data_IF_606225376839
#
_entry.id   IF_606225376839
#
_cell.length_a   1.000
_cell.length_b   1.000
_cell.length_c   1.000
_cell.angle_alpha   90.00
_cell.angle_beta   90.00
_cell.angle_gamma   90.00
#
_symmetry.space_group_name_H-M   'P 1'
#
loop_
_entity.id
_entity.type
_entity.pdbx_description
1 polymer ?
#
# COMPACT_ATOMS: atom_id res chain seq x y z
N UNK A 1 3.27 -37.31 -12.32
CA UNK A 1 2.10 -36.75 -11.15
C UNK A 1 2.35 -34.77 -10.79
N UNK A 2 3.75 -34.79 -11.45
CA UNK A 2 4.46 -32.70 -11.24
C UNK A 2 2.85 -32.11 -12.24
N UNK A 3 3.08 -32.44 -13.16
CA UNK A 3 1.88 -31.70 -13.83
C UNK A 3 0.54 -31.71 -13.14
N UNK A 4 -0.05 -32.55 -12.94
CA UNK A 4 -1.46 -32.51 -11.85
C UNK A 4 -1.14 -31.74 -10.77
N UNK A 5 0.15 -31.74 -10.16
CA UNK A 5 -0.20 -30.30 -8.69
C UNK A 5 0.48 -29.04 -9.59
N UNK A 6 0.90 -28.77 -10.59
CA UNK A 6 0.97 -27.32 -10.92
C UNK A 6 0.03 -27.10 -11.25
N UNK A 7 -1.14 -27.36 -11.89
CA UNK A 7 -2.30 -26.95 -12.35
C UNK A 7 -3.34 -26.74 -11.31
N UNK A 8 -2.99 -28.01 -9.88
CA UNK A 8 -3.70 -27.66 -9.15
C UNK A 8 -3.29 -26.20 -8.27
N UNK A 9 -2.00 -25.43 -8.15
CA UNK A 9 -1.62 -24.69 -7.61
C UNK A 9 -1.90 -23.17 -8.61
N UNK A 10 -1.87 -23.64 -9.70
CA UNK A 10 -2.04 -22.43 -10.57
C UNK A 10 -4.05 -22.30 -10.62
N UNK A 11 -5.14 -23.07 -10.24
CA UNK A 11 -5.87 -23.09 -10.26
C UNK A 11 -6.55 -22.52 -9.02
N UNK A 12 -5.76 -22.71 -7.70
CA UNK A 12 -5.82 -22.19 -6.41
C UNK A 12 -5.36 -20.65 -6.58
N UNK A 13 -4.29 -19.99 -7.45
CA UNK A 13 -3.85 -18.48 -7.35
C UNK A 13 -4.78 -17.77 -8.16
N UNK A 14 -5.51 -18.37 -9.56
CA UNK A 14 -6.80 -17.91 -10.04
C UNK A 14 -8.08 -17.64 -9.28
N UNK A 15 -8.41 -18.32 -8.23
CA UNK A 15 -9.34 -18.70 -7.68
C UNK A 15 -9.16 -17.53 -6.22
N UNK A 16 -8.04 -17.29 -6.11
CA UNK A 16 -7.80 -16.20 -5.22
C UNK A 16 -7.91 -14.73 -5.42
N UNK A 17 -7.15 -14.99 -6.91
CA UNK A 17 -7.43 -13.53 -7.76
C UNK A 17 -8.82 -13.15 -8.28
N UNK A 18 -9.57 -14.04 -8.23
CA UNK A 18 -11.09 -13.70 -8.70
C UNK A 18 -11.82 -13.71 -7.43
N UNK A 19 -11.47 -14.11 -6.07
CA UNK A 19 -12.20 -13.58 -5.17
C UNK A 19 -11.83 -11.99 -4.91
N UNK A 20 -10.50 -11.82 -4.65
CA UNK A 20 -9.94 -10.37 -4.95
C UNK A 20 -10.96 -9.96 -5.77
N UNK A 21 -11.10 -9.84 -6.76
CA UNK A 21 -11.81 -9.16 -7.91
C UNK A 21 -13.50 -9.39 -7.31
N UNK A 22 -13.66 -9.50 -6.29
CA UNK A 22 -15.26 -9.82 -6.15
C UNK A 22 -16.46 -11.15 -6.76
N UNK A 23 -15.31 -11.71 -7.33
CA UNK A 23 -15.98 -12.72 -8.05
C UNK A 23 -16.01 -14.22 -7.33
N UNK A 24 -17.07 -15.16 -7.52
CA UNK A 24 -17.08 -16.56 -6.75
C UNK A 24 -15.34 -17.59 -6.66
N UNK A 25 -15.43 -18.02 -5.88
CA UNK A 25 -14.00 -19.24 -6.54
C UNK A 25 -14.69 -19.84 -7.61
N UNK A 26 -13.69 -20.50 -7.96
CA UNK A 26 -14.02 -21.67 -9.06
C UNK A 26 -13.33 -22.86 -9.57
N UNK A 27 -13.52 -23.78 -8.48
CA UNK A 27 -13.02 -25.25 -8.27
C UNK A 27 -14.30 -26.05 -8.70
N UNK A 28 -13.95 -25.49 -10.71
CA UNK A 28 -14.49 -27.11 -11.45
C UNK A 28 -14.94 -26.29 -12.84
N UNK A 29 -14.89 -25.13 -12.69
CA UNK A 29 -15.71 -24.27 -14.62
C UNK A 29 -14.31 -24.33 -15.18
N UNK A 30 -12.86 -23.82 -15.10
CA UNK A 30 -12.18 -24.00 -15.71
C UNK A 30 -11.61 -25.02 -16.75
N UNK A 31 -12.02 -26.68 -15.64
CA UNK A 31 -11.59 -27.76 -16.14
C UNK A 31 -12.83 -27.99 -17.58
N UNK A 32 -13.43 -27.41 -17.36
CA UNK A 32 -14.85 -27.82 -18.57
C UNK A 32 -14.56 -27.07 -19.90
N UNK A 33 -13.38 -25.73 -19.60
CA UNK A 33 -13.68 -24.82 -20.58
C UNK A 33 -14.34 -24.02 -21.63
N UNK A 34 -14.47 -23.59 -22.73
CA UNK A 34 -15.48 -22.94 -23.42
C UNK A 34 -16.68 -23.97 -23.86
N UNK A 35 -16.87 -24.84 -23.13
CA UNK A 35 -17.94 -25.93 -23.48
C UNK A 35 -18.95 -25.60 -22.04
N UNK A 36 -18.64 -25.04 -21.55
CA UNK A 36 -19.11 -24.78 -19.83
C UNK A 36 -19.60 -23.16 -19.94
N UNK A 37 -21.11 -23.44 -20.10
CA UNK A 37 -22.08 -21.78 -20.12
C UNK A 37 -21.29 -21.02 -18.82
N UNK A 38 -21.27 -21.33 -17.93
CA UNK A 38 -20.47 -21.06 -16.62
C UNK A 38 -19.59 -20.73 -16.71
N UNK A 39 -18.69 -20.95 -17.71
CA UNK A 39 -17.18 -20.36 -17.82
C UNK A 39 -17.23 -19.58 -18.89
N UNK A 40 -18.01 -19.47 -19.53
CA UNK A 40 -17.90 -18.62 -20.51
C UNK A 40 -19.01 -16.83 -19.93
N UNK A 41 -19.65 -17.05 -19.11
CA UNK A 41 -20.84 -16.20 -18.44
C UNK A 41 -19.14 -15.54 -17.00
N UNK A 42 -18.18 -15.98 -16.86
CA UNK A 42 -17.98 -15.87 -16.13
C UNK A 42 -16.35 -14.70 -16.86
N UNK A 43 -15.97 -15.04 -18.04
CA UNK A 43 -15.36 -14.78 -19.01
C UNK A 43 -15.88 -12.98 -19.69
N UNK A 44 -17.21 -13.31 -20.02
CA UNK A 44 -18.14 -12.31 -20.44
C UNK A 44 -18.23 -11.35 -19.30
N UNK A 45 -18.54 -11.69 -17.99
CA UNK A 45 -18.68 -10.45 -17.10
C UNK A 45 -17.08 -9.78 -16.58
N UNK A 46 -16.02 -10.56 -16.74
CA UNK A 46 -14.92 -9.80 -16.57
C UNK A 46 -14.32 -9.22 -17.87
N UNK A 47 -14.34 -9.18 -19.37
CA UNK A 47 -14.72 -8.77 -20.48
C UNK A 47 -15.90 -7.41 -20.40
N UNK A 48 -16.61 -7.53 -19.82
CA UNK A 48 -17.70 -6.57 -19.65
C UNK A 48 -17.10 -5.51 -18.57
N UNK A 49 -16.47 -6.15 -17.43
CA UNK A 49 -16.27 -4.85 -16.41
C UNK A 49 -14.80 -4.33 -17.32
N UNK A 50 -13.93 -5.22 -17.96
CA UNK A 50 -12.71 -4.07 -18.57
C UNK A 50 -13.28 -3.22 -19.93
N UNK A 51 -14.54 -3.50 -20.04
CA UNK A 51 -14.77 -2.00 -21.37
C UNK A 51 -14.94 -1.19 -20.66
N UNK A 52 -15.91 -0.92 -19.88
CA UNK A 52 -16.81 -0.12 -18.60
C UNK A 52 -15.70 0.76 -18.17
N UNK A 53 -14.18 0.05 -18.12
CA UNK A 53 -12.98 0.62 -17.27
C UNK A 53 -12.12 0.98 -18.29
N UNK A 54 -12.73 1.09 -19.63
CA UNK A 54 -12.35 2.11 -20.69
C UNK A 54 -11.01 1.25 -21.45
N UNK A 55 -10.48 -0.22 -20.90
CA UNK A 55 -9.57 -0.94 -21.62
C UNK A 55 -9.38 -1.17 -23.19
N UNK A 56 -10.87 -1.30 -23.88
CA UNK A 56 -11.41 -1.87 -24.83
C UNK A 56 -11.41 -0.28 -25.91
N UNK A 57 -10.46 0.04 -26.16
CA UNK A 57 -10.50 1.68 -27.33
C UNK A 57 -11.42 0.96 -28.86
N UNK A 58 -11.96 0.08 -29.11
CA UNK A 58 -12.87 -0.24 -30.40
C UNK A 58 -13.45 -0.14 -30.16
N UNK A 59 -14.26 -0.82 -28.97
CA UNK A 59 -15.87 -0.66 -28.22
C UNK A 59 -16.22 0.79 -27.73
N UNK A 60 -15.18 1.67 -27.53
CA UNK A 60 -16.14 2.94 -27.14
C UNK A 60 -16.06 3.74 -28.72
N UNK A 61 -15.88 3.18 -29.47
CA UNK A 61 -16.19 3.95 -31.05
C UNK A 61 -17.35 3.46 -31.53
N UNK A 62 -17.52 2.10 -31.38
CA UNK A 62 -18.40 1.13 -32.21
C UNK A 62 -19.96 0.99 -31.73
N UNK A 63 -19.61 0.51 -30.37
CA UNK A 63 -20.94 0.38 -29.58
C UNK A 63 -21.03 -1.32 -29.98
N UNK A 64 -20.08 -1.78 -29.93
CA UNK A 64 -19.75 -3.92 -30.06
C UNK A 64 -20.32 -4.64 -29.11
N UNK A 65 -20.85 -5.34 -29.47
CA UNK A 65 -21.51 -6.44 -28.26
C UNK A 65 -20.07 -7.05 -27.37
N UNK A 66 -19.68 -6.86 -26.09
CA UNK A 66 -19.35 -7.44 -25.59
C UNK A 66 -19.50 -9.65 -25.76
N UNK A 67 -18.43 -10.09 -25.34
CA UNK A 67 -18.48 -11.46 -25.06
C UNK A 67 -19.87 -11.98 -24.91
N UNK A 68 -20.31 -13.09 -25.52
CA UNK A 68 -21.75 -13.36 -25.70
C UNK A 68 -21.91 -14.58 -24.68
N UNK A 69 -22.51 -14.83 -23.54
CA UNK A 69 -22.35 -16.21 -22.95
C UNK A 69 -23.79 -16.54 -22.98
N UNK A 70 -24.02 -16.92 -24.73
CA UNK A 70 -25.29 -17.31 -24.96
C UNK A 70 -25.41 -18.89 -24.27
N UNK A 71 -26.68 -19.50 -24.44
CA UNK A 71 -26.76 -20.98 -24.13
C UNK A 71 -27.38 -21.50 -25.65
N UNK A 72 -27.45 -20.93 -26.85
CA UNK A 72 -27.89 -21.27 -28.24
C UNK A 72 -27.13 -22.65 -28.78
N UNK A 73 -27.60 -23.43 -29.44
CA UNK A 73 -26.78 -23.62 -30.54
C UNK A 73 -25.52 -22.81 -31.21
N UNK A 74 -24.38 -23.44 -31.46
CA UNK A 74 -23.53 -22.11 -31.84
C UNK A 74 -22.63 -21.40 -30.94
N UNK A 75 -23.61 -21.50 -29.57
CA UNK A 75 -22.84 -20.29 -28.90
C UNK A 75 -21.66 -20.33 -28.47
N UNK A 76 -20.69 -21.68 -28.37
CA UNK A 76 -19.64 -21.99 -28.15
C UNK A 76 -18.33 -21.51 -29.08
N UNK A 77 -18.81 -21.60 -30.58
CA UNK A 77 -18.62 -20.76 -31.43
C UNK A 77 -18.46 -19.57 -31.52
N UNK A 78 -19.75 -18.95 -31.47
CA UNK A 78 -19.95 -17.74 -31.69
C UNK A 78 -18.43 -16.92 -29.90
N UNK A 79 -18.77 -17.57 -29.20
CA UNK A 79 -17.78 -16.94 -27.91
C UNK A 79 -16.67 -16.90 -28.19
N UNK A 80 -15.89 -18.23 -28.81
CA UNK A 80 -14.74 -18.05 -29.73
C UNK A 80 -14.13 -17.15 -30.27
N UNK A 81 -15.36 -17.07 -31.17
CA UNK A 81 -14.95 -15.79 -32.58
C UNK A 81 -14.73 -14.44 -31.48
N UNK A 82 -15.85 -14.43 -30.68
CA UNK A 82 -15.46 -12.84 -30.09
C UNK A 82 -14.18 -12.76 -29.12
N UNK A 83 -14.17 -14.13 -28.17
CA UNK A 83 -12.82 -13.97 -27.76
C UNK A 83 -11.23 -14.00 -28.07
N UNK A 84 -11.34 -14.47 -29.39
CA UNK A 84 -10.08 -14.11 -29.92
C UNK A 84 -10.25 -12.62 -30.53
N UNK A 85 -11.38 -11.96 -30.66
CA UNK A 85 -10.90 -10.13 -30.77
C UNK A 85 -10.49 -9.38 -29.55
N UNK A 86 -11.40 -9.85 -28.86
CA UNK A 86 -11.11 -9.46 -27.01
C UNK A 86 -9.25 -9.55 -27.19
N UNK A 87 -9.26 -10.79 -26.95
CA UNK A 87 -7.63 -10.80 -26.72
C UNK A 87 -6.63 -10.56 -27.42
N UNK A 88 -6.97 -10.44 -29.07
CA UNK A 88 -6.07 -9.33 -29.83
C UNK A 88 -6.09 -8.20 -29.60
N UNK A 89 -7.14 -6.85 -28.72
CA UNK A 89 -7.57 -6.24 -28.76
C UNK A 89 -6.79 -5.57 -27.44
N UNK A 90 -6.44 -6.89 -26.42
CA UNK A 90 -5.96 -6.84 -25.42
C UNK A 90 -4.19 -7.01 -25.11
N UNK A 91 -3.96 -7.28 -26.56
CA UNK A 91 -2.74 -7.96 -27.08
C UNK A 91 -2.72 -9.07 -25.81
N UNK A 92 -2.72 -9.95 -26.06
CA UNK A 92 -2.52 -10.95 -25.13
C UNK A 92 -1.35 -11.66 -25.65
N UNK A 93 -0.36 -12.60 -24.83
CA UNK A 93 0.77 -12.53 -25.34
C UNK A 93 1.05 -14.04 -25.26
N UNK A 94 -0.03 -14.79 -25.16
CA UNK A 94 -0.09 -16.36 -25.48
C UNK A 94 -0.55 -16.35 -26.92
N UNK A 95 0.51 -16.70 -27.84
CA UNK A 95 -0.16 -16.47 -28.89
C UNK A 95 -0.66 -18.34 -29.75
N UNK A 96 -1.11 -19.16 -28.72
CA UNK A 96 -2.26 -19.63 -29.13
C UNK A 96 -3.37 -19.63 -28.89
N UNK A 97 -4.19 -18.85 -27.76
CA UNK A 97 -4.97 -17.99 -27.44
C UNK A 97 -5.53 -17.25 -28.23
N UNK A 98 -4.26 -16.35 -28.82
CA UNK A 98 -4.72 -15.56 -29.92
C UNK A 98 -4.89 -15.96 -31.70
N UNK A 99 -4.12 -17.36 -32.03
CA UNK A 99 -4.41 -17.72 -33.12
C UNK A 99 -4.93 -18.89 -33.59
N UNK A 100 -5.59 -18.92 -34.54
CA UNK A 100 -6.05 -20.26 -35.06
C UNK A 100 -7.96 -20.68 -34.94
N UNK A 101 -8.12 -22.14 -34.87
CA UNK A 101 -9.11 -22.63 -34.41
C UNK A 101 -8.74 -22.44 -32.87
N UNK A 102 -9.71 -21.70 -32.38
CA UNK A 102 -9.72 -20.99 -30.79
C UNK A 102 -10.47 -22.04 -30.12
N UNK A 103 -11.23 -23.35 -30.22
CA UNK A 103 -12.25 -24.34 -30.16
C UNK A 103 -10.95 -25.67 -29.41
N UNK A 104 -10.27 -25.28 -30.54
CA UNK A 104 -9.43 -26.92 -30.17
C UNK A 104 -8.13 -26.50 -28.72
N UNK A 105 -7.38 -25.43 -28.78
CA UNK A 105 -6.49 -24.71 -27.66
C UNK A 105 -7.17 -24.38 -26.67
N UNK A 106 -8.47 -23.84 -26.16
CA UNK A 106 -9.30 -24.11 -24.91
C UNK A 106 -9.59 -25.21 -24.53
N UNK A 107 -9.36 -26.41 -25.19
CA UNK A 107 -9.97 -28.02 -24.84
C UNK A 107 -8.79 -28.61 -24.45
N UNK A 108 -7.30 -27.94 -24.39
CA UNK A 108 -6.11 -28.17 -24.43
C UNK A 108 -6.12 -27.83 -22.56
N UNK A 109 -5.56 -28.72 -21.56
CA UNK A 109 -5.64 -29.19 -20.31
C UNK A 109 -4.91 -27.61 -19.66
N UNK A 110 -5.46 -26.60 -18.75
CA UNK A 110 -4.57 -25.68 -18.26
C UNK A 110 -4.74 -24.33 -19.26
N UNK A 111 -5.21 -24.45 -19.87
CA UNK A 111 -5.61 -23.64 -21.17
C UNK A 111 -6.65 -22.78 -21.02
N UNK A 112 -7.92 -22.82 -20.27
CA UNK A 112 -9.01 -21.96 -19.49
C UNK A 112 -8.03 -21.32 -18.07
N UNK A 113 -7.51 -22.00 -17.68
CA UNK A 113 -6.96 -20.98 -16.55
C UNK A 113 -5.78 -20.15 -16.97
N UNK A 114 -5.13 -20.10 -17.95
CA UNK A 114 -4.18 -19.12 -18.61
C UNK A 114 -5.02 -17.71 -19.00
N UNK A 115 -6.27 -18.84 -19.67
CA UNK A 115 -7.18 -17.24 -19.97
C UNK A 115 -7.54 -16.45 -18.97
N UNK A 116 -8.06 -17.15 -18.14
CA UNK A 116 -8.91 -16.61 -16.75
C UNK A 116 -7.79 -15.53 -15.63
N UNK A 117 -6.43 -16.03 -15.91
CA UNK A 117 -5.56 -15.73 -15.38
C UNK A 117 -4.91 -14.28 -15.87
N UNK A 118 -5.11 -14.24 -17.30
CA UNK A 118 -4.96 -12.84 -18.07
C UNK A 118 -5.83 -11.88 -17.64
N UNK A 119 -7.22 -12.81 -18.23
CA UNK A 119 -8.24 -11.81 -17.66
C UNK A 119 -8.21 -11.12 -16.36
N UNK A 120 -7.99 -11.73 -15.48
CA UNK A 120 -8.13 -11.05 -13.77
C UNK A 120 -6.62 -10.59 -13.84
N UNK A 121 -5.35 -10.52 -14.86
CA UNK A 121 -4.56 -9.45 -14.69
C UNK A 121 -4.85 -8.78 -15.43
N UNK A 122 -5.32 -8.51 -16.37
CA UNK A 122 -5.61 -7.33 -17.55
C UNK A 122 -6.74 -6.04 -16.28
N UNK A 123 -7.52 -7.36 -15.67
CA UNK A 123 -8.99 -6.55 -14.32
C UNK A 123 -7.88 -5.78 -13.73
N UNK A 124 -7.23 -6.19 -13.04
CA UNK A 124 -6.60 -5.77 -12.12
C UNK A 124 -4.94 -4.35 -12.25
N UNK A 125 -4.71 -4.52 -13.51
CA UNK A 125 -3.80 -3.43 -14.25
C UNK A 125 -4.52 -2.60 -14.53
N UNK A 126 -6.29 -2.51 -14.89
CA UNK A 126 -6.43 -1.60 -15.27
C UNK A 126 -7.76 -0.80 -14.61
N UNK A 127 -7.91 -1.60 -13.07
CA UNK A 127 -8.37 -1.12 -11.71
C UNK A 127 -7.05 -0.16 -11.56
N UNK A 128 -5.49 -0.94 -11.37
CA UNK A 128 -4.47 -0.16 -10.75
C UNK A 128 -4.66 1.72 -11.78
N UNK A 129 -4.66 1.30 -13.09
CA UNK A 129 -4.31 3.16 -13.92
C UNK A 129 -5.60 3.41 -13.47
N UNK A 130 -6.70 3.16 -13.77
CA UNK A 130 -7.87 3.87 -13.42
C UNK A 130 -8.10 4.28 -11.77
N UNK A 131 -7.80 4.02 -10.96
CA UNK A 131 -7.38 4.09 -10.21
C UNK A 131 -6.00 5.50 -9.54
N UNK A 132 -5.13 5.22 -10.11
CA UNK A 132 -3.90 6.00 -10.77
C UNK A 132 -4.66 7.58 -11.49
N UNK A 133 -5.31 7.37 -12.66
CA UNK A 133 -5.67 8.62 -13.26
C UNK A 133 -6.64 9.30 -12.34
N UNK A 134 -7.74 8.04 -11.68
CA UNK A 134 -8.79 9.32 -10.35
C UNK A 134 -7.47 10.14 -9.14
N UNK A 135 -6.15 9.56 -8.99
CA UNK A 135 -5.34 10.65 -8.13
C UNK A 135 -4.34 11.41 -8.59
N UNK A 136 -3.97 10.89 -10.12
CA UNK A 136 -3.18 12.22 -11.07
C UNK A 136 -3.97 12.42 -12.40
N UNK A 137 -4.90 13.29 -12.25
CA UNK A 137 -5.32 13.77 -13.55
C UNK A 137 -3.92 14.56 -14.40
N UNK A 138 -3.40 14.30 -15.32
CA UNK A 138 -2.69 14.66 -16.11
C UNK A 138 -1.96 16.04 -16.20
N UNK A 139 -0.68 15.95 -15.80
CA UNK A 139 -0.01 17.89 -15.82
C UNK A 139 -0.68 18.67 -16.62
N UNK A 140 -1.50 19.38 -15.97
CA UNK A 140 -1.98 20.55 -16.67
C UNK A 140 -1.06 21.27 -16.98
N UNK A 141 -0.75 22.41 -17.24
CA UNK A 141 0.36 23.49 -17.22
C UNK A 141 0.85 23.99 -15.72
N UNK A 142 1.74 24.24 -15.21
CA UNK A 142 2.07 24.43 -13.63
C UNK A 142 1.43 25.78 -13.69
N UNK A 143 0.28 25.58 -13.03
CA UNK A 143 -1.01 26.23 -12.76
C UNK A 143 -0.25 26.69 -11.51
N UNK A 144 0.60 28.23 -11.31
CA UNK A 144 1.32 28.76 -10.17
C UNK A 144 0.18 28.49 -9.29
N UNK A 145 1.26 28.85 -8.20
CA UNK A 145 1.41 29.33 -6.18
C UNK A 145 -0.68 29.90 -6.57
N UNK A 146 -1.06 29.50 -5.31
CA UNK A 146 -2.24 29.92 -4.62
C UNK A 146 -3.63 29.71 -5.60
N UNK A 147 -4.19 28.37 -5.01
CA UNK A 147 -5.68 28.35 -4.85
C UNK A 147 -5.63 26.63 -3.89
N UNK A 148 -6.02 27.38 -2.70
CA UNK A 148 -6.33 26.10 -1.24
C UNK A 148 -7.53 25.60 -1.48
N UNK A 149 -8.31 25.78 -2.81
CA UNK A 149 -9.54 25.31 -3.01
C UNK A 149 -10.02 24.13 -4.11
N UNK A 150 -9.23 24.11 -4.74
CA UNK A 150 -9.36 23.22 -5.85
C UNK A 150 -9.28 22.16 -5.51
N UNK A 151 -8.14 21.28 -4.71
CA UNK A 151 -8.12 20.24 -4.11
C UNK A 151 -9.27 19.63 -3.28
N UNK A 152 -10.14 20.18 -2.69
CA UNK A 152 -11.02 20.27 -1.72
C UNK A 152 -12.35 19.89 -2.33
N UNK A 153 -12.80 20.22 -3.59
CA UNK A 153 -13.56 20.45 -4.34
C UNK A 153 -13.46 19.15 -4.96
N UNK A 154 -12.24 18.60 -5.90
CA UNK A 154 -12.00 17.20 -5.98
C UNK A 154 -12.33 16.10 -4.79
N UNK A 155 -11.53 16.26 -3.77
CA UNK A 155 -12.03 15.40 -2.45
C UNK A 155 -13.58 15.14 -2.09
N UNK A 156 -14.22 16.34 -1.87
CA UNK A 156 -15.35 15.77 -2.03
C UNK A 156 -16.45 15.98 -3.47
N UNK A 157 -15.90 15.78 -4.40
CA UNK A 157 -16.85 15.06 -5.57
C UNK A 157 -16.23 13.54 -5.77
N UNK A 158 -15.44 13.02 -5.18
CA UNK A 158 -15.24 12.07 -5.14
C UNK A 158 -15.30 10.83 -3.62
N UNK A 159 -15.89 11.73 -2.94
CA UNK A 159 -16.48 11.34 -1.70
C UNK A 159 -17.68 11.13 -1.64
N UNK A 160 -18.58 12.01 -2.57
CA UNK A 160 -19.85 12.03 -2.87
C UNK A 160 -20.10 11.23 -3.99
N UNK A 161 -18.86 10.78 -4.99
CA UNK A 161 -19.22 9.44 -5.82
C UNK A 161 -19.24 7.95 -5.30
N UNK A 162 -18.08 8.52 -4.15
CA UNK A 162 -17.48 7.06 -3.65
C UNK A 162 -18.92 6.41 -2.30
N UNK A 163 -19.71 7.56 -2.14
CA UNK A 163 -21.21 7.15 -1.36
C UNK A 163 -22.42 7.68 -2.22
N UNK A 164 -22.19 7.49 -3.71
CA UNK A 164 -23.33 7.49 -4.33
C UNK A 164 -24.65 8.59 -4.38
N UNK A 165 -23.96 9.77 -4.05
CA UNK A 165 -24.47 10.90 -3.92
C UNK A 165 -24.42 11.49 -4.62
N UNK A 166 -25.57 12.70 -5.59
CA UNK A 166 -25.36 13.06 -6.34
C UNK A 166 -24.39 14.49 -6.06
N UNK A 167 -24.38 15.12 -6.71
CA UNK A 167 -23.67 16.05 -6.99
C UNK A 167 -24.43 17.17 -6.53
N UNK A 168 -23.76 18.43 -5.32
CA UNK A 168 -24.90 19.36 -4.78
C UNK A 168 -25.12 20.26 -6.06
N UNK A 169 -26.42 20.68 -5.68
CA UNK A 169 -27.16 22.19 -6.32
C UNK A 169 -26.09 23.64 -6.59
N UNK A 170 -25.72 24.39 -7.63
CA UNK A 170 -25.24 25.42 -6.65
C UNK A 170 -25.81 26.47 -5.81
N UNK A 171 -25.35 26.35 -4.78
CA UNK A 171 -25.56 27.18 -3.40
C UNK A 171 -26.21 26.58 -2.54
N UNK A 172 -26.09 25.32 -3.09
CA UNK A 172 -25.95 24.03 -1.76
C UNK A 172 -25.56 24.52 -0.37
N UNK A 173 -26.19 24.95 0.83
CA UNK A 173 -25.71 25.28 1.89
C UNK A 173 -24.76 24.04 2.63
N UNK A 174 -23.26 24.67 3.57
CA UNK A 174 -22.66 23.61 3.44
C UNK A 174 -23.15 22.63 4.63
N UNK A 175 -24.08 22.70 5.38
CA UNK A 175 -24.63 22.47 6.62
C UNK A 175 -25.55 21.32 5.79
N UNK A 176 -25.98 21.46 5.30
CA UNK A 176 -27.15 20.69 4.49
C UNK A 176 -26.06 19.33 3.77
N UNK A 177 -24.79 19.84 2.97
CA UNK A 177 -23.83 18.46 2.42
C UNK A 177 -23.73 17.96 3.60
N UNK A 178 -22.66 18.75 4.72
CA UNK A 178 -22.13 17.49 5.75
C UNK A 178 -23.49 16.66 6.57
N UNK A 179 -24.62 17.20 6.66
CA UNK A 179 -25.75 16.17 6.86
C UNK A 179 -26.07 15.46 6.27
N UNK A 180 -26.15 15.19 5.35
CA UNK A 180 -26.32 14.18 3.85
C UNK A 180 -24.87 13.21 4.06
N UNK A 181 -23.85 13.82 3.71
CA UNK A 181 -22.77 12.96 4.50
C UNK A 181 -22.80 12.10 5.60
N UNK A 182 -23.30 12.92 6.33
CA UNK A 182 -23.19 12.14 7.65
C UNK A 182 -24.52 11.19 7.64
N UNK A 183 -25.72 11.59 7.04
CA UNK A 183 -26.78 10.73 7.17
C UNK A 183 -26.02 9.09 6.05
N UNK A 184 -25.51 9.40 5.37
CA UNK A 184 -24.99 8.37 3.70
C UNK A 184 -24.46 7.46 4.83
N UNK A 185 -22.67 8.05 5.30
CA UNK A 185 -22.21 7.27 5.88
C UNK A 185 -22.81 6.43 7.13
N UNK A 186 -23.38 6.97 8.21
CA UNK A 186 -24.43 6.39 9.35
C UNK A 186 -24.88 5.14 8.61
N UNK A 187 -25.90 5.17 7.53
CA UNK A 187 -26.50 4.14 6.40
C UNK A 187 -25.29 3.20 6.62
N UNK A 188 -24.50 3.61 5.98
CA UNK A 188 -23.50 2.45 5.59
C UNK A 188 -22.66 1.61 6.50
N UNK A 189 -22.66 2.34 7.53
CA UNK A 189 -21.52 1.72 8.64
C UNK A 189 -21.66 0.63 9.12
N UNK A 190 -23.16 0.09 9.15
CA UNK A 190 -23.47 -1.54 10.23
C UNK A 190 -23.00 -2.43 9.28
N UNK A 191 -22.76 -1.83 7.80
CA UNK A 191 -21.94 -3.12 6.45
C UNK A 191 -20.64 -3.47 6.70
N UNK A 192 -20.07 -2.70 7.50
CA UNK A 192 -18.32 -2.41 7.81
C UNK A 192 -17.94 -3.65 8.83
N UNK A 193 -17.01 -4.07 8.83
CA UNK A 193 -16.74 -5.12 10.01
C UNK A 193 -16.97 -4.00 11.15
N UNK A 194 -16.99 -4.80 12.46
CA UNK A 194 -16.76 -4.18 13.16
C UNK A 194 -15.55 -3.24 13.65
N UNK A 195 -15.07 -2.14 14.40
CA UNK A 195 -14.77 -1.60 14.30
C UNK A 195 -13.46 -0.74 13.50
N UNK A 196 -14.21 -0.82 12.11
CA UNK A 196 -13.69 -0.06 10.95
C UNK A 196 -13.51 1.35 10.66
N UNK A 197 -14.34 2.38 11.43
CA UNK A 197 -14.29 3.84 11.66
C UNK A 197 -14.53 4.13 12.92
N UNK A 198 -13.62 3.48 13.56
CA UNK A 198 -13.50 4.05 15.38
C UNK A 198 -12.81 5.10 15.59
N UNK A 199 -12.92 6.53 15.56
CA UNK A 199 -12.20 7.23 15.65
C UNK A 199 -10.95 7.01 17.08
N UNK A 200 -9.84 7.72 16.91
CA UNK A 200 -8.55 8.02 17.49
C UNK A 200 -9.20 8.34 19.08
N UNK A 201 -9.75 9.78 19.04
CA UNK A 201 -10.63 11.04 19.55
C UNK A 201 -11.91 10.24 19.71
N UNK A 202 -12.26 9.87 21.10
CA UNK A 202 -13.69 9.36 21.51
C UNK A 202 -14.10 10.29 22.24
N UNK A 203 -13.50 11.24 22.66
CA UNK A 203 -13.86 12.34 23.71
C UNK A 203 -14.60 13.67 23.09
N UNK A 204 -15.75 14.35 23.69
CA UNK A 204 -16.41 15.41 23.16
C UNK A 204 -15.53 16.23 23.92
N UNK A 205 -14.99 17.31 22.61
CA UNK A 205 -14.63 18.17 22.79
C UNK A 205 -15.02 19.42 22.99
N UNK A 206 -15.76 20.08 24.09
CA UNK A 206 -15.91 21.51 24.35
C UNK A 206 -15.33 22.38 24.48
N UNK A 207 -15.59 23.67 24.47
CA UNK A 207 -14.92 25.23 24.38
C UNK A 207 -13.21 25.31 25.20
N UNK A 208 -12.73 24.75 26.25
CA UNK A 208 -11.68 24.85 26.86
C UNK A 208 -10.79 23.78 26.05
N UNK A 209 -11.51 22.06 25.82
CA UNK A 209 -10.64 21.44 25.38
C UNK A 209 -10.65 21.77 23.77
N UNK A 210 -10.77 22.62 23.27
CA UNK A 210 -10.68 23.04 21.72
C UNK A 210 -9.50 23.82 22.08
N UNK A 211 -9.40 25.05 22.75
CA UNK A 211 -8.10 25.83 22.85
C UNK A 211 -7.12 24.73 23.02
N UNK A 212 -7.06 24.03 24.07
CA UNK A 212 -6.07 22.87 24.83
C UNK A 212 -5.79 22.26 23.61
N UNK A 213 -5.98 21.82 22.99
CA UNK A 213 -6.14 20.73 21.68
C UNK A 213 -5.23 21.49 20.40
N UNK A 214 -5.80 23.02 20.07
CA UNK A 214 -5.07 23.75 19.55
C UNK A 214 -3.97 24.08 19.76
N UNK A 215 -3.82 24.34 21.26
CA UNK A 215 -2.16 25.18 21.80
C UNK A 215 -1.74 23.53 21.67
N UNK A 216 -1.94 22.05 21.84
CA UNK A 216 -0.87 21.31 21.76
C UNK A 216 -0.56 21.27 20.63
N UNK A 217 -1.66 20.98 19.18
CA UNK A 217 -1.45 20.84 18.38
C UNK A 217 -0.09 21.84 17.32
N UNK A 218 -0.37 23.12 17.75
CA UNK A 218 0.52 23.87 17.55
C UNK A 218 2.03 23.95 17.80
N UNK A 219 2.05 23.39 19.29
CA UNK A 219 3.92 23.09 19.89
C UNK A 219 4.27 22.04 19.13
N UNK A 220 3.15 21.06 19.15
CA UNK A 220 3.89 19.75 18.72
C UNK A 220 4.38 20.15 16.82
N UNK A 221 3.65 20.69 16.21
CA UNK A 221 3.87 21.40 14.65
C UNK A 221 5.32 21.76 14.72
N UNK A 222 5.41 22.86 15.66
CA UNK A 222 6.34 23.22 15.67
C UNK A 222 8.21 22.66 16.10
N UNK A 223 7.64 21.65 17.04
CA UNK A 223 8.74 20.07 17.44
C UNK A 223 8.81 20.22 16.62
N UNK A 224 7.94 19.47 15.46
CA UNK A 224 8.33 18.46 14.02
C UNK A 224 8.78 19.19 13.28
N UNK A 225 8.64 20.32 13.15
CA UNK A 225 9.33 21.60 12.50
C UNK A 225 10.56 21.61 12.48
N UNK A 226 11.26 21.63 13.94
CA UNK A 226 12.53 21.93 14.20
C UNK A 226 13.27 20.72 14.06
N UNK A 227 12.46 19.16 14.54
CA UNK A 227 13.14 18.00 14.27
C UNK A 227 12.88 17.65 12.50
N UNK A 228 12.30 18.40 11.48
CA UNK A 228 12.57 17.59 10.14
C UNK A 228 13.79 18.55 10.39
N UNK A 229 13.67 20.00 10.06
CA UNK A 229 14.83 21.20 9.58
C UNK A 229 16.22 20.06 10.01
N UNK A 230 16.68 19.31 11.16
CA UNK A 230 17.69 18.85 11.49
C UNK A 230 17.99 17.69 10.72
N UNK A 231 16.49 16.41 10.69
CA UNK A 231 17.04 15.90 9.52
C UNK A 231 17.43 16.07 8.16
N UNK A 232 16.65 17.40 7.38
CA UNK A 232 17.13 17.89 6.17
C UNK A 232 18.65 18.10 6.35
N UNK A 233 19.17 18.79 7.56
CA UNK A 233 20.41 19.23 7.27
C UNK A 233 21.09 18.22 7.51
N UNK A 234 20.63 16.98 8.32
CA UNK A 234 21.64 15.75 8.57
C UNK A 234 21.85 15.28 6.98
N UNK A 235 20.80 15.12 6.77
CA UNK A 235 20.95 14.75 5.26
C UNK A 235 21.61 15.07 3.90
N UNK A 236 21.47 16.31 3.93
CA UNK A 236 22.65 17.37 3.66
C UNK A 236 24.05 17.62 3.52
N UNK A 237 24.36 17.51 4.84
CA UNK A 237 25.70 17.13 5.25
C UNK A 237 25.72 15.66 5.26
N UNK A 238 25.20 14.88 5.38
CA UNK A 238 25.95 13.20 4.86
C UNK A 238 26.23 12.95 2.99
N UNK A 239 24.74 13.78 2.37
CA UNK A 239 25.15 13.72 0.81
C UNK A 239 26.33 14.14 0.65
N UNK A 240 26.60 15.78 1.36
CA UNK A 240 27.94 16.54 1.33
C UNK A 240 28.94 15.70 1.63
N UNK A 241 29.12 15.15 2.86
CA UNK A 241 30.47 13.83 3.12
C UNK A 241 30.69 12.91 2.11
N UNK A 242 29.89 12.43 1.12
CA UNK A 242 30.07 11.52 0.08
C UNK A 242 31.10 12.09 -0.94
N UNK A 243 31.53 13.39 -0.93
CA UNK A 243 32.78 13.96 -1.89
C UNK A 243 33.71 14.23 -1.30
N UNK A 244 33.90 13.13 0.20
CA UNK A 244 35.19 13.24 0.56
C UNK A 244 36.43 11.96 0.35
N UNK A 245 35.82 11.12 -0.67
CA UNK A 245 36.70 10.23 -1.30
C UNK A 245 36.57 10.60 -2.96
N UNK A 246 37.77 10.30 -3.36
CA UNK A 246 38.04 10.61 -4.73
C UNK A 246 37.18 9.62 -5.85
N UNK A 247 36.52 8.16 -4.96
CA UNK A 247 35.95 7.70 -6.39
C UNK A 247 34.43 8.06 -6.02
N UNK A 248 33.95 8.75 -4.73
CA UNK A 248 32.58 9.11 -4.72
C UNK A 248 32.54 11.02 -5.20
N UNK A 249 33.53 11.43 -5.28
CA UNK A 249 33.72 12.83 -5.96
C UNK A 249 33.59 12.57 -7.40
N UNK A 250 34.23 11.46 -7.72
CA UNK A 250 33.68 11.13 -9.46
C UNK A 250 32.56 10.45 -10.10
N UNK A 251 31.70 10.24 -9.01
CA UNK A 251 30.35 10.22 -9.12
C UNK A 251 29.18 11.11 -8.74
N UNK A 252 29.80 12.54 -8.00
CA UNK A 252 29.46 13.45 -7.23
C UNK A 252 28.06 13.93 -8.17
N UNK A 253 28.60 14.13 -9.41
CA UNK A 253 27.17 14.80 -10.23
C UNK A 253 26.20 13.66 -10.42
N UNK A 254 26.55 12.53 -10.73
CA UNK A 254 25.14 11.37 -10.88
C UNK A 254 24.26 11.64 -9.88
N UNK A 255 25.29 11.40 -8.45
CA UNK A 255 24.75 11.55 -7.02
C UNK A 255 23.71 12.52 -7.01
N UNK A 256 24.10 13.97 -7.64
CA UNK A 256 23.37 15.26 -6.84
C UNK A 256 21.70 15.26 -8.01
N UNK A 257 22.36 15.01 -9.15
CA UNK A 257 21.61 14.37 -10.08
C UNK A 257 19.97 13.74 -9.57
N UNK A 258 20.20 12.72 -8.88
CA UNK A 258 19.25 11.84 -8.37
C UNK A 258 18.42 12.55 -6.90
N UNK A 259 19.41 13.21 -5.90
CA UNK A 259 18.98 13.55 -4.33
C UNK A 259 18.58 14.85 -4.35
N UNK A 260 19.04 16.03 -5.50
CA UNK A 260 18.51 17.21 -5.53
C UNK A 260 17.17 17.49 -5.48
N UNK A 261 16.57 16.63 -6.79
CA UNK A 261 14.77 16.73 -7.07
C UNK A 261 14.54 16.15 -5.67
N UNK A 262 14.82 15.31 -5.04
CA UNK A 262 14.08 14.27 -4.08
C UNK A 262 14.29 15.02 -2.35
N UNK A 263 15.64 15.93 -2.35
CA UNK A 263 15.70 17.06 -1.34
C UNK A 263 15.13 18.22 -2.06
N UNK A 264 14.44 18.76 -2.77
CA UNK A 264 13.55 19.93 -3.35
C UNK A 264 12.09 19.55 -2.61
N UNK A 265 11.67 18.34 -2.54
CA UNK A 265 10.21 17.67 -2.23
C UNK A 265 10.35 17.87 0.01
N UNK A 266 11.50 18.26 0.26
CA UNK A 266 11.23 17.75 1.69
C UNK A 266 11.36 19.00 2.02
N UNK A 267 10.38 19.59 2.95
CA UNK A 267 9.59 20.50 3.52
C UNK A 267 9.66 20.30 5.16
N UNK A 268 10.33 21.11 5.80
CA UNK A 268 10.40 21.55 7.50
C UNK A 268 8.73 21.31 7.81
N UNK A 269 7.94 22.39 7.25
CA UNK A 269 6.50 22.16 7.49
C UNK A 269 6.31 20.67 7.67
N UNK A 270 4.84 20.38 8.54
CA UNK A 270 3.83 19.05 8.82
C UNK A 270 3.14 19.58 7.99
N UNK A 271 2.38 19.22 6.55
CA UNK A 271 1.07 18.42 6.33
C UNK A 271 -0.02 18.80 7.34
N UNK A 272 0.06 18.06 8.49
CA UNK A 272 -0.87 17.49 9.54
C UNK A 272 -1.65 18.81 9.96
N UNK A 273 -2.77 18.43 9.88
CA UNK A 273 -3.55 19.81 10.62
C UNK A 273 -4.42 19.10 11.87
N UNK A 274 -5.58 20.22 12.46
CA UNK A 274 -6.18 19.28 13.32
C UNK A 274 -6.93 18.44 12.89
N UNK A 275 -7.35 18.95 11.56
CA UNK A 275 -8.68 17.83 11.14
C UNK A 275 -8.03 16.48 10.80
N UNK A 276 -7.03 16.63 10.31
CA UNK A 276 -6.13 14.97 10.16
C UNK A 276 -6.52 14.44 11.59
N UNK A 277 -6.60 15.06 12.66
CA UNK A 277 -5.90 14.36 14.20
C UNK A 277 -7.51 14.11 14.39
N UNK A 278 -8.90 14.81 14.32
CA UNK A 278 -9.74 14.46 14.40
C UNK A 278 -10.33 13.23 13.59
N UNK A 279 -10.07 13.19 12.51
CA UNK A 279 -10.13 12.13 11.06
C UNK A 279 -9.47 10.81 11.87
N UNK A 280 -8.43 11.05 12.57
CA UNK A 280 -7.44 9.84 12.46
C UNK A 280 -8.59 8.65 13.34
N UNK A 281 -8.40 7.27 12.27
CA UNK A 281 -9.06 6.09 13.41
C UNK A 281 -8.18 5.20 14.17
N UNK A 282 -8.89 4.16 15.27
CA UNK A 282 -7.85 3.95 16.28
C UNK A 282 -7.14 2.98 15.79
N UNK A 283 -7.16 2.50 14.45
CA UNK A 283 -6.12 1.68 13.81
C UNK A 283 -4.56 2.42 13.18
N UNK A 284 -5.01 3.53 13.20
CA UNK A 284 -3.59 4.33 12.96
C UNK A 284 -2.85 4.70 13.98
N UNK A 285 -3.20 4.41 14.94
CA UNK A 285 -2.05 4.04 16.41
C UNK A 285 -1.37 3.24 16.41
N UNK A 286 -1.43 2.25 16.08
CA UNK A 286 -0.96 0.94 15.79
C UNK A 286 0.42 0.60 14.84
N UNK A 287 1.69 1.19 16.11
CA UNK A 287 2.57 1.13 15.21
C UNK A 287 3.19 0.15 14.89
N UNK A 288 3.41 0.38 13.89
CA UNK A 288 4.34 -1.15 12.92
C UNK A 288 5.43 -0.64 12.98
N UNK A 289 6.31 -1.65 13.62
CA UNK A 289 7.77 -1.48 13.19
C UNK A 289 8.55 -1.60 12.06
N UNK A 290 9.14 -0.39 11.54
CA UNK A 290 9.72 -0.32 9.98
C UNK A 290 10.89 -2.04 9.95
N UNK A 291 11.00 -2.22 11.06
CA UNK A 291 12.18 -3.11 10.92
C UNK A 291 11.23 -4.68 11.17
N UNK A 292 10.02 -4.80 11.13
CA UNK A 292 9.21 -6.29 11.27
C UNK A 292 8.98 -6.93 9.74
N UNK A 293 8.78 -8.23 10.44
CA UNK A 293 9.61 -9.04 9.05
C UNK A 293 8.42 -8.51 8.20
N UNK A 294 7.17 -8.35 7.99
CA UNK A 294 6.03 -8.04 6.47
C UNK A 294 6.38 -7.02 6.10
N UNK A 295 7.19 -5.95 6.72
CA UNK A 295 7.66 -4.46 6.28
C UNK A 295 8.82 -5.06 5.29
N UNK A 296 9.85 -5.89 6.46
CA UNK A 296 11.18 -6.13 5.50
C UNK A 296 10.79 -6.91 4.55
N UNK A 297 9.76 -8.32 4.27
CA UNK A 297 10.20 -8.89 2.81
C UNK A 297 9.46 -8.29 1.72
N UNK A 298 8.76 -7.16 1.95
CA UNK A 298 8.21 -5.96 0.80
C UNK A 298 9.42 -5.07 0.54
N UNK A 299 10.24 -4.96 1.37
CA UNK A 299 11.42 -4.13 1.43
C UNK A 299 12.95 -4.90 0.82
N UNK A 300 13.00 -6.14 0.91
CA UNK A 300 14.31 -6.13 0.65
C UNK A 300 15.10 -6.10 -0.80
N UNK A 301 16.11 -5.39 -0.49
CA UNK A 301 16.87 -5.11 -1.31
C UNK A 301 18.38 -5.34 -1.46
N UNK A 302 19.69 -4.97 -2.86
CA UNK A 302 20.65 -5.65 -2.26
C UNK A 302 21.37 -5.07 -1.30
N UNK A 303 20.85 -4.18 -0.32
CA UNK A 303 21.89 -3.59 0.87
C UNK A 303 21.40 -4.48 2.23
N UNK A 304 19.66 -4.61 2.44
CA UNK A 304 18.66 -4.80 3.06
C UNK A 304 18.19 -6.81 2.64
N UNK A 305 19.48 -7.52 2.86
CA UNK A 305 19.06 -8.81 1.86
C UNK A 305 18.73 -9.96 3.10
N UNK A 306 19.00 -9.25 4.14
CA UNK A 306 19.29 -10.47 5.23
C UNK A 306 18.07 -10.00 6.55
N UNK A 307 16.35 -10.80 6.11
CA UNK A 307 15.82 -11.10 7.01
C UNK A 307 16.69 -11.56 8.87
N UNK A 308 16.79 -10.48 9.34
CA UNK A 308 16.78 -11.32 10.77
C UNK A 308 15.21 -11.96 11.32
N UNK A 309 15.90 -13.27 12.38
CA UNK A 309 14.81 -13.79 12.15
C UNK A 309 14.44 -13.54 13.85
N UNK A 310 14.18 -14.28 14.59
CA UNK A 310 13.38 -13.94 16.26
C UNK A 310 15.17 -14.19 16.82
N UNK A 311 15.54 -12.53 16.99
CA UNK A 311 17.06 -12.69 17.99
C UNK A 311 16.10 -12.76 19.19
N UNK A 312 16.78 -13.77 19.57
CA UNK A 312 17.04 -14.35 21.33
C UNK A 312 17.00 -12.88 22.30
N UNK A 313 16.33 -12.37 23.38
CA UNK A 313 16.49 -11.20 24.25
C UNK A 313 17.90 -11.94 24.96
N UNK A 314 18.68 -10.93 24.71
CA UNK A 314 19.98 -10.53 25.12
C UNK A 314 20.43 -10.25 26.21
N UNK A 315 19.69 -10.16 26.83
CA UNK A 315 19.46 -9.40 28.33
C UNK A 315 20.11 -7.75 28.29
N UNK A 316 20.36 -7.39 29.81
CA UNK A 316 21.10 -5.88 29.45
C UNK A 316 20.33 -4.98 29.37
N UNK A 317 18.84 -4.98 29.80
CA UNK A 317 18.00 -3.80 29.77
C UNK A 317 18.61 -3.35 31.44
N UNK A 318 18.07 -2.09 31.28
CA UNK A 318 19.07 -1.46 32.53
C UNK A 318 17.91 -1.89 34.03
N UNK A 319 17.24 -2.32 33.60
CA UNK A 319 16.02 -2.48 34.95
C UNK A 319 16.16 -4.29 35.34
N UNK A 320 17.11 -5.11 34.72
CA UNK A 320 17.30 -6.21 34.83
C UNK A 320 18.73 -6.34 35.49
N UNK A 321 19.58 -5.02 35.40
CA UNK A 321 20.99 -4.92 36.47
C UNK A 321 20.72 -4.84 37.67
N UNK A 322 20.24 -5.78 38.71
CA UNK A 322 20.93 -5.26 39.81
C UNK A 322 22.20 -5.11 39.77
N UNK A 323 22.24 -3.46 39.84
CA UNK A 323 24.06 -2.86 40.11
C UNK A 323 24.47 -3.39 41.97
N UNK A 324 25.65 -4.18 41.66
CA UNK A 324 25.82 -4.96 43.16
C UNK A 324 26.26 -3.85 44.15
N UNK A 325 25.60 -3.14 45.15
CA UNK A 325 25.63 -2.48 45.81
C UNK A 325 27.22 -2.52 46.24
N UNK A 326 28.17 -1.91 46.39
CA UNK A 326 29.23 -1.50 46.77
C UNK A 326 29.13 -1.79 48.81
N UNK A 327 29.42 -2.70 49.01
CA UNK A 327 29.65 -2.92 50.06
C UNK A 327 30.66 -1.54 50.98
N UNK A 328 30.35 -0.20 51.65
CA UNK A 328 31.29 0.43 52.44
C UNK A 328 31.64 0.07 53.44
N UNK A 329 32.30 -0.62 53.61
CA UNK A 329 33.30 -0.86 54.85
C UNK A 329 33.60 0.50 55.52
N UNK A 330 33.67 0.68 56.84
CA UNK A 330 34.28 1.68 57.12
C UNK A 330 35.34 1.41 57.63
N UNK A 331 35.56 2.57 57.69
CA UNK A 331 37.66 3.00 57.79
C UNK A 331 38.00 2.73 59.33
N UNK A 332 38.38 1.31 59.22
CA UNK A 332 38.94 0.77 60.36
C UNK A 332 40.16 2.43 61.05
N UNK A 333 39.89 2.89 62.20
CA UNK A 333 40.45 3.53 62.96
C UNK A 333 41.59 2.79 63.57
N UNK A 334 42.51 2.44 63.28
CA UNK A 334 43.57 1.56 63.72
C UNK A 334 44.84 1.77 62.96
N UNK A 335 45.71 3.13 64.13
CA UNK A 335 46.75 3.56 62.86
C UNK A 335 48.20 2.19 62.91
N UNK A 336 49.14 3.29 61.87
CA UNK A 336 50.38 2.50 61.62
C UNK A 336 50.18 2.28 60.36
N UNK A 337 51.46 3.20 60.04
CA UNK A 337 52.38 3.34 58.89
C UNK A 337 52.50 2.31 57.55
N UNK A 338 53.10 3.21 56.41
CA UNK A 338 53.78 2.40 55.40
C UNK A 338 53.05 2.08 54.00
N UNK A 339 53.64 2.70 53.02
CA UNK A 339 53.85 2.51 51.81
C UNK A 339 52.87 1.83 50.89
N UNK A 340 52.60 3.21 49.67
CA UNK A 340 53.21 3.11 48.82
C UNK A 340 52.89 1.58 47.82
N UNK A 341 51.88 1.47 46.76
CA UNK A 341 52.03 0.24 46.10
C UNK A 341 50.75 -0.04 45.29
N UNK A 342 50.75 0.21 43.71
CA UNK A 342 49.48 0.01 42.68
C UNK A 342 48.86 -1.43 42.63
N UNK A 343 47.59 -1.09 43.17
CA UNK A 343 47.02 -2.71 42.81
C UNK A 343 46.54 -2.84 41.51
N UNK A 344 47.30 -3.99 40.46
CA UNK A 344 46.96 -3.87 39.51
C UNK A 344 45.62 -4.54 39.12
N UNK A 345 44.98 -3.99 38.01
CA UNK A 345 43.94 -4.29 37.44
C UNK A 345 43.52 -6.12 37.24
N UNK A 346 42.74 -7.03 37.69
CA UNK A 346 42.98 -8.08 37.23
C UNK A 346 42.00 -8.50 36.35
N UNK A 347 42.92 -8.56 35.09
CA UNK A 347 42.21 -9.49 33.69
C UNK A 347 41.40 -10.39 34.44
N UNK A 348 40.16 -10.44 34.42
CA UNK A 348 39.09 -11.65 34.74
C UNK A 348 39.23 -12.39 33.02
N UNK A 349 39.31 -13.71 33.19
CA UNK A 349 39.41 -15.21 31.91
C UNK A 349 37.89 -15.03 32.40
N UNK A 350 37.34 -14.75 30.54
CA UNK A 350 36.39 -15.54 30.29
C UNK A 350 35.93 -17.61 29.99
N UNK A 351 35.23 -17.77 31.34
CA UNK A 351 34.77 -18.85 30.94
C UNK A 351 33.74 -19.23 29.69
N UNK A 352 34.30 -20.07 28.90
CA UNK A 352 33.12 -20.64 27.76
C UNK A 352 32.46 -22.07 28.69
N UNK A 353 31.27 -22.08 28.80
CA UNK A 353 30.34 -23.34 28.59
C UNK A 353 29.73 -22.96 27.33
#
# INVERSE_FOLDING_TARGET
MEGVKAEAREGAAVARDLRALGYGGVPGLASRGASCPDFRALCAQLAAELATLGALEQQREAGAEVLSAGDGPGAEEDFLRQLGRLLRELHCPDRALCGGDGAAELREPGSSLRLLRFLCSELQATHLLHLRSLLDPSPGPPLGEGVEGTGMVQELALTLQALGLPRPAPGTPASQLLQELHAKISELQPSLPPGSLQPLLSSSLDAPRWEALESLSQSLKDQYQCCRCLLLKRLDLTTSAFHWSDRAEAQGAAMRAVLIPLREFLTPESDISLAHVLAARADLSRLVPATSVAVRRGTCCAINKVLMGNVPDRGGRPNELEAPMPTWRSRTEGGGGRKTGPQCWGRKKKKKK
#
